data_IF_646389253181
#
_entry.id   IF_646389253181
#
_cell.length_a   1.000
_cell.length_b   1.000
_cell.length_c   1.000
_cell.angle_alpha   90.00
_cell.angle_beta   90.00
_cell.angle_gamma   90.00
#
_symmetry.space_group_name_H-M   'P 1'
#
loop_
_entity.id
_entity.type
_entity.pdbx_description
1 polymer ?
#
# COMPACT_ATOMS: atom_id res chain seq x y z
N UNK A 1 -8.77 -19.39 -25.28
CA UNK A 1 -8.69 -19.60 -26.26
C UNK A 1 -9.01 -20.95 -26.30
N UNK A 2 -9.62 -21.94 -27.55
CA UNK A 2 -10.36 -23.23 -26.81
C UNK A 2 -9.22 -24.41 -28.27
N UNK A 3 -8.73 -25.08 -27.64
CA UNK A 3 -7.53 -25.97 -28.76
C UNK A 3 -8.30 -26.04 -29.70
N UNK A 4 -9.59 -26.03 -30.00
CA UNK A 4 -9.63 -26.24 -31.44
C UNK A 4 -9.66 -24.68 -32.43
N UNK A 5 -9.30 -23.83 -31.76
CA UNK A 5 -8.75 -22.77 -32.74
C UNK A 5 -7.60 -22.52 -33.01
N UNK A 6 -6.63 -23.17 -32.14
CA UNK A 6 -5.11 -23.61 -31.95
C UNK A 6 -5.36 -24.71 -33.40
N UNK A 7 -5.98 -25.27 -33.32
CA UNK A 7 -5.77 -26.68 -34.15
C UNK A 7 -6.76 -26.57 -35.42
N UNK A 8 -7.27 -25.06 -35.71
CA UNK A 8 -7.47 -24.60 -37.06
C UNK A 8 -6.52 -23.50 -37.72
N UNK A 9 -5.70 -23.05 -36.46
CA UNK A 9 -4.59 -21.75 -37.36
C UNK A 9 -3.32 -22.55 -37.62
N UNK A 10 -3.38 -24.24 -36.93
CA UNK A 10 -1.87 -25.04 -37.20
C UNK A 10 -2.41 -25.37 -38.50
N UNK A 11 -3.57 -25.73 -39.01
CA UNK A 11 -3.69 -26.18 -40.29
C UNK A 11 -4.12 -25.35 -41.11
N UNK A 12 -4.82 -24.27 -41.22
CA UNK A 12 -4.11 -23.06 -41.85
C UNK A 12 -3.09 -22.89 -42.72
N UNK A 13 -2.22 -22.52 -41.44
CA UNK A 13 -0.69 -22.88 -41.67
C UNK A 13 0.00 -23.54 -42.56
N UNK A 14 -0.44 -24.91 -42.65
CA UNK A 14 0.19 -25.76 -43.21
C UNK A 14 -0.63 -25.52 -44.76
N UNK A 15 -1.59 -25.60 -45.05
CA UNK A 15 -2.56 -25.19 -46.59
C UNK A 15 -1.67 -24.08 -47.11
N UNK A 16 -1.49 -23.33 -46.26
CA UNK A 16 -0.76 -21.65 -46.50
C UNK A 16 0.31 -22.21 -47.49
N UNK A 17 1.36 -22.96 -46.20
CA UNK A 17 2.67 -23.11 -47.00
C UNK A 17 2.76 -23.73 -47.90
N UNK A 18 2.05 -24.78 -47.88
CA UNK A 18 1.43 -25.91 -49.62
C UNK A 18 1.67 -25.10 -50.62
N UNK A 19 0.58 -24.13 -50.62
CA UNK A 19 0.17 -23.09 -51.60
C UNK A 19 1.06 -22.18 -52.19
N UNK A 20 2.16 -21.60 -51.52
CA UNK A 20 2.96 -21.15 -51.53
C UNK A 20 4.42 -21.54 -52.28
N UNK A 21 4.97 -22.71 -51.26
CA UNK A 21 5.55 -23.79 -51.94
C UNK A 21 5.41 -24.45 -53.21
N UNK A 22 4.55 -24.76 -53.65
CA UNK A 22 4.05 -25.44 -54.89
C UNK A 22 4.81 -24.82 -56.57
N UNK A 23 4.90 -23.32 -55.78
CA UNK A 23 4.52 -22.53 -57.06
C UNK A 23 3.50 -22.55 -58.55
N UNK A 24 2.32 -23.18 -57.92
CA UNK A 24 0.82 -23.45 -58.79
C UNK A 24 0.44 -22.69 -57.87
N UNK A 25 -0.25 -21.67 -58.59
CA UNK A 25 -1.08 -20.99 -58.09
C UNK A 25 -2.70 -22.07 -59.22
N UNK A 26 -3.11 -22.91 -58.22
CA UNK A 26 -3.85 -23.60 -58.89
C UNK A 26 -5.07 -23.12 -57.16
N UNK A 27 -6.07 -22.82 -58.10
CA UNK A 27 -7.38 -22.39 -58.07
C UNK A 27 -8.39 -23.93 -57.88
N UNK A 28 -8.71 -23.53 -56.37
CA UNK A 28 -9.81 -24.69 -55.83
C UNK A 28 -10.83 -24.29 -55.32
N UNK A 29 -11.62 -23.93 -56.06
CA UNK A 29 -13.22 -24.08 -55.37
C UNK A 29 -14.31 -24.54 -56.57
N UNK A 30 -14.36 -25.44 -56.33
CA UNK A 30 -15.71 -25.96 -57.37
C UNK A 30 -16.88 -25.97 -55.77
N UNK A 31 -17.92 -25.79 -56.27
CA UNK A 31 -19.05 -24.75 -57.50
C UNK A 31 -20.34 -25.05 -56.66
N UNK A 32 -20.91 -23.64 -56.60
CA UNK A 32 -22.29 -23.31 -56.31
C UNK A 32 -22.66 -22.56 -56.29
N UNK A 33 -22.93 -21.41 -56.99
CA UNK A 33 -23.76 -19.86 -55.98
C UNK A 33 -22.60 -19.12 -56.57
N UNK A 34 -23.51 -17.94 -57.89
CA UNK A 34 -23.11 -16.72 -58.36
C UNK A 34 -22.59 -15.65 -57.35
N UNK A 35 -21.20 -15.49 -57.14
CA UNK A 35 -20.26 -14.54 -57.54
C UNK A 35 -18.83 -14.96 -56.93
N UNK A 36 -18.21 -15.34 -58.16
CA UNK A 36 -16.60 -15.77 -57.78
C UNK A 36 -15.97 -14.53 -57.02
N UNK A 37 -15.31 -15.00 -55.94
CA UNK A 37 -14.48 -14.04 -55.45
C UNK A 37 -13.48 -13.37 -56.65
N UNK A 38 -13.60 -11.81 -56.81
CA UNK A 38 -13.01 -11.27 -57.64
C UNK A 38 -11.10 -11.63 -57.42
N UNK A 39 -10.52 -12.04 -58.19
CA UNK A 39 -9.12 -12.32 -58.12
C UNK A 39 -8.20 -11.34 -57.08
N UNK A 40 -8.79 -10.04 -56.80
CA UNK A 40 -8.28 -9.42 -56.18
C UNK A 40 -8.63 -9.65 -54.59
N UNK A 41 -9.73 -10.05 -53.89
CA UNK A 41 -10.03 -10.47 -52.97
C UNK A 41 -9.47 -11.61 -52.44
N UNK A 42 -8.94 -12.61 -53.16
CA UNK A 42 -7.93 -13.65 -53.05
C UNK A 42 -6.48 -13.34 -52.73
N UNK A 43 -6.10 -11.99 -53.25
CA UNK A 43 -4.46 -11.83 -53.05
C UNK A 43 -4.54 -10.85 -52.18
N UNK A 44 -5.54 -9.88 -51.87
CA UNK A 44 -5.49 -9.28 -50.44
C UNK A 44 -5.99 -9.74 -49.48
N UNK A 45 -6.56 -10.93 -49.30
CA UNK A 45 -6.58 -12.12 -48.45
C UNK A 45 -5.48 -12.85 -47.66
N UNK A 46 -4.68 -13.21 -48.93
CA UNK A 46 -3.56 -14.05 -49.11
C UNK A 46 -2.31 -13.00 -48.41
N UNK A 47 -2.22 -11.98 -49.06
CA UNK A 47 -1.15 -10.59 -48.59
C UNK A 47 -1.43 -10.49 -47.08
N UNK A 48 -2.61 -10.59 -46.60
CA UNK A 48 -2.82 -9.80 -45.13
C UNK A 48 -3.30 -10.80 -44.30
N UNK A 49 -3.25 -12.16 -44.86
CA UNK A 49 -3.52 -13.06 -43.17
C UNK A 49 -2.46 -13.37 -42.84
N UNK A 50 -0.84 -13.19 -43.13
CA UNK A 50 0.25 -13.40 -42.62
C UNK A 50 -0.09 -12.12 -41.34
N UNK A 51 -0.13 -10.72 -41.79
CA UNK A 51 -0.46 -9.80 -40.59
C UNK A 51 -1.16 -9.49 -40.17
N UNK A 52 -2.61 -10.25 -40.59
CA UNK A 52 -3.68 -10.60 -39.81
C UNK A 52 -3.34 -11.35 -38.31
N UNK A 53 -2.37 -12.54 -38.37
CA UNK A 53 -2.60 -13.56 -37.30
C UNK A 53 -1.16 -12.81 -36.40
N UNK A 54 -0.33 -12.21 -37.03
CA UNK A 54 0.50 -11.46 -36.16
C UNK A 54 0.06 -10.71 -35.56
N UNK A 55 -1.02 -9.60 -36.07
CA UNK A 55 -1.81 -8.54 -35.02
C UNK A 55 -2.73 -9.67 -33.73
N UNK A 56 -3.24 -10.60 -34.07
CA UNK A 56 -3.99 -11.41 -33.43
C UNK A 56 -2.99 -12.05 -32.48
N UNK A 57 -1.52 -12.77 -32.63
CA UNK A 57 -0.71 -12.58 -31.67
C UNK A 57 -0.41 -11.54 -30.55
N UNK A 58 -0.26 -10.24 -31.72
CA UNK A 58 0.05 -8.92 -30.55
C UNK A 58 -1.12 -8.64 -29.80
N UNK A 59 -1.85 -9.24 -29.66
CA UNK A 59 -3.31 -8.76 -29.34
C UNK A 59 -4.06 -9.75 -28.38
N UNK A 60 -3.34 -10.81 -28.47
CA UNK A 60 -3.73 -11.70 -27.00
C UNK A 60 -2.15 -11.61 -26.00
N UNK A 61 -0.57 -11.20 -26.79
CA UNK A 61 0.08 -10.72 -25.64
C UNK A 61 -0.03 -9.66 -24.89
N UNK A 62 -0.86 -8.80 -25.75
CA UNK A 62 -1.37 -6.99 -25.21
C UNK A 62 -2.67 -7.19 -24.05
N UNK A 63 -3.46 -8.74 -24.34
CA UNK A 63 -4.32 -8.72 -23.34
C UNK A 63 -3.33 -9.31 -22.21
N UNK A 64 -2.80 -10.40 -22.53
CA UNK A 64 -1.80 -10.82 -20.95
C UNK A 64 -1.58 -9.82 -20.10
N UNK A 65 -0.69 -9.12 -21.11
CA UNK A 65 0.06 -7.95 -20.21
C UNK A 65 -0.48 -7.09 -19.81
N UNK A 66 -1.89 -6.91 -19.88
CA UNK A 66 -2.75 -5.72 -19.08
C UNK A 66 -3.35 -6.59 -17.95
N UNK A 67 -3.88 -8.07 -18.27
CA UNK A 67 -4.42 -9.01 -17.14
C UNK A 67 -3.32 -8.77 -16.12
N UNK A 68 -1.61 -8.72 -16.30
CA UNK A 68 -0.94 -8.81 -15.80
C UNK A 68 -0.73 -7.74 -15.19
N UNK A 69 -0.55 -6.65 -15.36
CA UNK A 69 -0.85 -5.27 -14.93
C UNK A 69 -1.93 -5.41 -14.23
N UNK A 70 -3.35 -5.47 -14.29
CA UNK A 70 -4.37 -5.57 -13.61
C UNK A 70 -3.89 -6.10 -12.14
N UNK A 71 -3.72 -7.24 -12.33
CA UNK A 71 -3.45 -8.17 -11.23
C UNK A 71 -2.24 -7.56 -9.89
N UNK A 72 -1.17 -6.61 -10.62
CA UNK A 72 -0.28 -6.15 -9.72
C UNK A 72 -0.89 -4.59 -9.00
N UNK A 73 -1.69 -4.21 -9.67
CA UNK A 73 -2.37 -3.01 -9.62
C UNK A 73 -3.20 -3.40 -8.39
N UNK A 74 -4.06 -4.30 -8.20
CA UNK A 74 -5.15 -4.76 -7.20
C UNK A 74 -4.23 -5.05 -6.19
N UNK A 75 -3.02 -5.77 -6.29
CA UNK A 75 -2.10 -6.30 -4.98
C UNK A 75 -1.72 -5.00 -4.70
N UNK A 76 -0.81 -3.68 -5.17
CA UNK A 76 -0.53 -2.93 -4.58
C UNK A 76 -1.50 -2.25 -4.16
N UNK A 77 -2.79 -2.05 -4.69
CA UNK A 77 -3.99 -1.24 -4.20
C UNK A 77 -4.06 -2.12 -2.40
N UNK A 78 -4.21 -3.45 -2.82
CA UNK A 78 -4.65 -3.88 -0.87
C UNK A 78 -3.30 -3.73 -0.57
N UNK A 79 -2.32 -3.68 -0.56
CA UNK A 79 -0.88 -3.14 0.26
C UNK A 79 -1.22 -1.90 1.01
N UNK A 80 -1.80 -1.21 -0.08
CA UNK A 80 -1.83 0.47 0.26
C UNK A 80 -3.15 0.91 1.37
N UNK A 81 -4.31 0.23 1.27
CA UNK A 81 -5.23 -0.29 1.89
C UNK A 81 -4.81 -0.70 3.63
N UNK A 82 -3.81 -1.72 3.25
CA UNK A 82 -3.39 -1.99 5.08
C UNK A 82 -2.72 -1.43 5.30
N UNK A 83 -1.88 -0.26 4.78
CA UNK A 83 -0.92 0.88 5.25
C UNK A 83 -1.19 1.91 5.33
N UNK A 84 -3.02 2.23 4.74
CA UNK A 84 -4.08 3.15 5.67
C UNK A 84 -4.68 2.74 7.17
N UNK A 85 -4.45 1.27 7.18
CA UNK A 85 -5.43 1.51 8.43
C UNK A 85 -4.05 0.99 9.50
N UNK A 86 -3.07 0.39 9.18
CA UNK A 86 -1.84 0.77 10.00
C UNK A 86 -1.66 2.32 10.48
N UNK A 87 -1.71 3.00 9.81
CA UNK A 87 -1.33 4.69 10.23
C UNK A 87 -2.68 4.96 10.58
N UNK A 88 -3.97 5.27 10.55
CA UNK A 88 -5.11 4.75 11.45
C UNK A 88 -4.99 4.63 13.07
N UNK A 89 -4.47 3.56 12.89
CA UNK A 89 -4.31 2.54 14.27
C UNK A 89 -3.04 3.19 15.05
N UNK A 90 -1.46 3.14 14.05
CA UNK A 90 -0.55 4.73 14.81
C UNK A 90 -0.91 6.08 15.00
N UNK A 91 -1.70 6.67 14.86
CA UNK A 91 -2.62 7.57 15.07
C UNK A 91 -3.34 7.59 16.39
N UNK A 92 -3.89 6.87 16.40
CA UNK A 92 -5.38 6.12 17.64
C UNK A 92 -4.04 6.56 18.74
N UNK A 93 -2.82 5.29 18.66
CA UNK A 93 -2.06 4.70 19.82
C UNK A 93 -1.06 6.07 20.35
N UNK A 94 -0.96 6.94 19.01
CA UNK A 94 -0.16 8.16 19.42
C UNK A 94 -0.68 8.90 20.38
N UNK A 95 -2.06 9.39 20.01
CA UNK A 95 -2.98 10.23 20.80
C UNK A 95 -3.40 9.82 22.25
N UNK A 96 -3.66 8.43 22.30
CA UNK A 96 -3.57 7.94 23.75
C UNK A 96 -2.34 8.11 24.40
N UNK A 97 -1.13 7.98 24.15
CA UNK A 97 -0.26 8.09 25.27
C UNK A 97 0.16 9.51 25.11
N UNK A 98 -0.37 10.37 24.26
CA UNK A 98 -0.03 11.74 24.73
C UNK A 98 -1.33 12.36 25.64
N UNK A 99 -2.28 11.99 25.61
CA UNK A 99 -2.94 11.56 26.85
C UNK A 99 -2.85 11.33 28.49
N UNK A 100 -2.17 10.53 27.72
CA UNK A 100 -1.34 9.64 29.25
C UNK A 100 0.08 10.04 29.87
N UNK A 101 0.58 10.73 28.80
CA UNK A 101 1.92 12.09 28.89
C UNK A 101 1.22 13.09 30.03
N UNK A 102 -0.04 13.67 29.35
CA UNK A 102 -0.46 14.77 29.87
C UNK A 102 -1.05 14.62 31.36
N UNK A 103 -1.75 13.76 31.38
CA UNK A 103 -2.25 12.86 32.96
C UNK A 103 -0.25 13.12 34.02
N UNK A 104 0.66 11.75 33.21
CA UNK A 104 1.35 12.00 33.97
C UNK A 104 2.38 13.33 34.22
N UNK A 105 2.44 14.20 33.51
CA UNK A 105 2.76 15.75 33.63
C UNK A 105 1.98 16.97 34.44
N UNK A 106 1.02 16.79 34.53
CA UNK A 106 -0.31 17.07 35.34
C UNK A 106 -0.07 16.79 36.84
N UNK A 107 0.29 15.43 36.98
CA UNK A 107 0.33 14.58 38.21
C UNK A 107 1.83 15.32 38.63
N UNK A 108 2.90 14.96 37.83
CA UNK A 108 4.14 15.87 38.44
C UNK A 108 4.50 17.77 38.76
N UNK A 109 3.55 18.30 37.74
CA UNK A 109 3.31 19.60 38.05
C UNK A 109 2.63 20.06 39.09
N UNK A 110 2.15 19.00 39.84
CA UNK A 110 1.49 19.22 41.46
C UNK A 110 2.60 19.52 42.26
N UNK A 111 4.01 19.13 42.10
CA UNK A 111 4.87 19.10 43.57
C UNK A 111 5.00 20.48 43.91
N UNK A 112 4.83 21.58 43.42
CA UNK A 112 4.97 22.64 43.83
C UNK A 112 3.44 23.13 45.25
N UNK A 113 2.69 22.84 44.86
CA UNK A 113 1.53 22.31 45.75
C UNK A 113 1.91 21.86 47.06
N UNK A 114 2.32 20.76 46.54
CA UNK A 114 3.00 19.54 48.15
C UNK A 114 4.05 21.14 48.94
N UNK A 115 4.70 21.20 47.86
CA UNK A 115 6.25 22.29 49.06
C UNK A 115 5.59 23.47 49.63
N UNK A 116 4.79 24.12 49.05
CA UNK A 116 3.74 25.06 49.88
C UNK A 116 2.88 24.86 50.64
N UNK A 117 2.60 23.83 50.74
CA UNK A 117 1.54 23.21 52.09
C UNK A 117 2.84 22.75 53.27
N UNK A 118 3.97 22.26 52.41
CA UNK A 118 4.99 22.07 53.68
C UNK A 118 5.82 23.40 54.48
N UNK A 119 5.67 24.60 53.62
CA UNK A 119 6.29 25.64 53.91
C UNK A 119 5.34 26.36 54.95
N UNK A 120 3.98 25.96 54.47
CA UNK A 120 3.27 26.75 55.18
C UNK A 120 1.89 26.07 56.35
N UNK A 121 3.49 24.94 57.15
CA UNK A 121 3.05 24.40 57.97
C UNK A 121 1.93 23.27 57.97
N UNK A 122 1.73 22.40 59.24
CA UNK A 122 0.32 21.59 59.34
C UNK A 122 0.79 20.64 60.64
N UNK A 123 -0.19 19.27 60.53
CA UNK A 123 0.07 18.47 61.55
C UNK A 123 1.74 17.95 61.06
N UNK A 124 2.18 17.20 62.02
CA UNK A 124 3.48 16.52 61.93
C UNK A 124 3.52 15.39 60.77
N UNK A 125 2.03 14.89 61.27
CA UNK A 125 1.64 13.58 60.32
C UNK A 125 1.46 13.87 58.87
N UNK A 126 0.55 15.46 58.72
CA UNK A 126 0.62 15.99 57.29
C UNK A 126 1.71 16.49 56.90
N UNK A 127 2.48 16.77 57.52
CA UNK A 127 4.01 17.45 56.67
C UNK A 127 4.86 16.04 56.49
N UNK A 128 4.92 15.07 57.12
CA UNK A 128 5.26 13.56 56.63
C UNK A 128 4.15 13.09 55.36
N UNK A 129 3.52 13.29 55.20
CA UNK A 129 2.58 12.81 54.24
C UNK A 129 2.75 13.49 52.99
N UNK A 130 2.74 14.97 53.06
CA UNK A 130 3.36 16.27 52.24
C UNK A 130 4.96 15.88 51.47
N UNK A 131 5.66 15.65 52.31
CA UNK A 131 6.67 15.46 52.38
C UNK A 131 7.34 14.01 50.97
N UNK A 132 6.59 12.89 51.58
CA UNK A 132 6.73 11.69 50.56
C UNK A 132 5.72 12.15 49.52
N UNK A 133 5.00 12.40 49.18
CA UNK A 133 3.65 13.47 47.76
C UNK A 133 4.92 14.60 46.77
N UNK A 134 5.39 14.82 47.56
CA UNK A 134 6.41 15.93 46.84
C UNK A 134 8.13 15.30 46.22
N UNK A 135 8.48 14.04 47.31
CA UNK A 135 9.38 13.21 47.14
C UNK A 135 9.39 12.32 46.16
N UNK A 136 8.00 11.71 46.15
CA UNK A 136 7.52 10.26 44.49
C UNK A 136 7.62 11.49 43.64
N UNK A 137 7.02 12.31 43.65
CA UNK A 137 7.13 13.31 42.44
C UNK A 137 8.21 13.78 41.61
N UNK A 138 9.47 14.05 42.55
CA UNK A 138 10.48 14.25 41.94
C UNK A 138 11.14 12.84 41.65
N UNK A 139 11.01 11.93 42.28
CA UNK A 139 11.74 10.86 41.79
C UNK A 139 10.99 10.11 40.38
N UNK A 140 9.57 10.32 40.11
CA UNK A 140 8.67 10.65 38.62
C UNK A 140 9.40 10.88 38.01
N UNK A 141 9.76 12.39 37.99
CA UNK A 141 10.16 13.50 36.93
C UNK A 141 11.80 13.33 36.74
N UNK A 142 12.88 12.96 37.66
CA UNK A 142 13.94 12.43 37.36
C UNK A 142 14.18 11.03 36.70
N UNK A 143 13.48 10.13 36.80
CA UNK A 143 13.27 8.54 36.41
C UNK A 143 12.80 8.79 34.46
N UNK A 144 11.83 10.14 34.39
CA UNK A 144 11.23 10.63 33.02
C UNK A 144 12.18 11.55 32.39
N UNK A 145 13.34 11.59 33.06
CA UNK A 145 14.42 12.59 32.40
C UNK A 145 13.84 14.21 32.35
N UNK A 146 12.50 14.64 33.06
CA UNK A 146 11.93 15.48 33.02
C UNK A 146 12.60 16.76 34.08
N UNK A 147 12.39 17.77 34.01
CA UNK A 147 12.86 19.00 35.29
C UNK A 147 11.89 18.67 35.89
N UNK A 148 12.15 19.56 37.54
CA UNK A 148 11.29 19.14 38.78
C UNK A 148 10.79 20.36 39.04
N UNK A 149 10.03 20.48 39.21
CA UNK A 149 9.34 22.04 39.44
C UNK A 149 9.42 21.83 40.90
N UNK A 150 9.60 22.91 41.45
CA UNK A 150 9.93 23.91 42.74
C UNK A 150 9.16 24.86 42.84
N UNK A 151 8.80 25.79 42.09
CA UNK A 151 7.80 26.90 42.43
C UNK A 151 6.52 26.88 41.63
N UNK A 152 5.36 27.08 42.13
CA UNK A 152 4.21 27.71 41.93
C UNK A 152 4.18 27.60 40.46
N UNK A 153 3.38 27.34 39.56
CA UNK A 153 3.64 28.07 38.34
C UNK A 153 4.77 27.19 37.13
N UNK A 154 5.39 26.46 37.76
CA UNK A 154 6.83 26.15 37.18
C UNK A 154 6.21 24.98 36.29
N UNK A 155 6.73 24.68 35.68
CA UNK A 155 6.29 23.35 34.04
C UNK A 155 6.84 22.10 34.47
N UNK A 156 6.89 21.08 34.26
CA UNK A 156 7.81 19.88 33.84
C UNK A 156 7.61 19.91 32.47
N UNK A 157 9.40 19.64 32.04
CA UNK A 157 9.90 19.57 30.89
C UNK A 157 10.83 18.68 30.15
N UNK A 158 11.18 18.08 29.76
CA UNK A 158 12.03 17.18 29.51
C UNK A 158 13.15 18.09 29.33
N UNK A 159 14.60 17.33 30.28
CA UNK A 159 15.67 17.90 30.49
C UNK A 159 16.52 17.79 28.54
N UNK A 160 16.47 18.94 28.02
CA UNK A 160 17.49 19.26 27.38
C UNK A 160 19.29 18.63 27.14
N UNK A 161 19.13 17.64 26.61
CA UNK A 161 20.00 16.55 26.80
C UNK A 161 19.79 15.21 26.50
N UNK A 162 19.13 14.36 26.65
CA UNK A 162 18.66 12.89 26.59
C UNK A 162 17.48 12.68 25.92
N UNK A 163 18.33 13.09 24.46
CA UNK A 163 17.24 11.79 23.39
C UNK A 163 18.14 11.30 23.39
N UNK A 164 18.02 9.54 23.65
CA UNK A 164 19.02 9.04 22.95
C UNK A 164 18.25 8.20 22.20
#
# INVERSE_FOLDING_TARGET
MSAQIRDLIAEGRHLYAAVLDSGERRVVLSSEGDAAPTTDLLVWAGNNFPVLLDALDEAEEARARAAELEAALSEANAARIRHLDVAEQLRARVAELEDEQAKVRAHIEQRPEYIAAIEGGGSEDDVWRWRGGAEARRQLSEALGWTVPYQHGEKAEPKVGDRG
#
